data_IF_096194672930
#
_entry.id   IF_096194672930
#
_cell.length_a   1.000
_cell.length_b   1.000
_cell.length_c   1.000
_cell.angle_alpha   90.00
_cell.angle_beta   90.00
_cell.angle_gamma   90.00
#
_symmetry.space_group_name_H-M   'P 1'
#
loop_
_entity.id
_entity.type
_entity.pdbx_description
1 polymer ?
#
# COMPACT_ATOMS: atom_id res chain seq x y z
N UNK A 1 -38.21 9.04 40.85
CA UNK A 1 -38.04 10.17 39.47
C UNK A 1 -36.30 9.74 40.31
N UNK A 2 -35.76 9.75 39.31
CA UNK A 2 -34.29 8.82 39.20
C UNK A 2 -33.49 10.45 39.34
N UNK A 3 -32.62 10.34 40.08
CA UNK A 3 -32.06 11.25 40.58
C UNK A 3 -30.46 11.21 39.83
N UNK A 4 -30.02 10.30 39.68
CA UNK A 4 -29.15 9.68 39.13
C UNK A 4 -28.86 9.29 37.80
N UNK A 5 -27.97 9.77 36.65
CA UNK A 5 -27.69 9.05 34.99
C UNK A 5 -27.07 7.75 35.50
N UNK A 6 -27.63 6.84 34.40
CA UNK A 6 -26.87 5.95 34.30
C UNK A 6 -25.16 5.92 33.80
N UNK A 7 -25.09 6.88 33.26
CA UNK A 7 -23.24 7.42 33.19
C UNK A 7 -22.49 7.96 34.12
N UNK A 8 -23.42 8.43 35.19
CA UNK A 8 -22.47 8.35 36.74
C UNK A 8 -22.68 7.14 37.40
N UNK A 9 -23.77 6.73 37.52
CA UNK A 9 -23.81 5.31 38.09
C UNK A 9 -23.15 3.99 37.73
N UNK A 10 -22.13 4.30 36.18
CA UNK A 10 -21.28 3.33 35.62
C UNK A 10 -19.99 3.87 36.03
N UNK A 11 -19.52 5.03 35.83
CA UNK A 11 -18.02 5.73 36.87
C UNK A 11 -17.87 5.49 38.20
N UNK A 12 -19.16 5.64 38.76
CA UNK A 12 -18.91 5.02 40.19
C UNK A 12 -18.13 3.72 39.94
N UNK A 13 -19.17 2.59 39.16
CA UNK A 13 -18.57 1.20 39.47
C UNK A 13 -17.56 0.83 38.70
N UNK A 14 -16.88 1.85 37.78
CA UNK A 14 -15.55 1.65 37.81
C UNK A 14 -14.44 2.32 38.42
N UNK A 15 -14.78 3.56 39.14
CA UNK A 15 -14.40 4.04 39.93
C UNK A 15 -13.67 5.23 39.75
N UNK A 16 -14.34 5.62 38.57
CA UNK A 16 -13.54 6.73 37.92
C UNK A 16 -14.29 8.38 37.94
N UNK A 17 -14.52 8.29 39.25
CA UNK A 17 -15.61 9.42 39.67
C UNK A 17 -14.42 10.71 40.63
N UNK A 18 -14.95 11.65 40.07
CA UNK A 18 -14.34 12.81 40.65
C UNK A 18 -15.21 13.22 42.36
N UNK A 19 -14.23 13.38 43.08
CA UNK A 19 -14.52 13.70 44.11
C UNK A 19 -15.45 14.29 44.75
N UNK A 20 -16.44 15.55 43.93
CA UNK A 20 -17.39 16.43 43.93
C UNK A 20 -18.48 15.71 43.72
N UNK A 21 -18.73 14.89 42.34
CA UNK A 21 -19.76 13.83 41.81
C UNK A 21 -19.62 12.60 42.77
N UNK A 22 -18.28 12.13 43.44
CA UNK A 22 -18.66 10.95 44.37
C UNK A 22 -19.25 11.20 45.85
N UNK A 23 -19.33 12.29 46.08
CA UNK A 23 -20.21 12.88 47.48
C UNK A 23 -21.63 12.80 47.17
N UNK A 24 -21.89 13.27 45.85
CA UNK A 24 -22.93 13.91 45.65
C UNK A 24 -23.66 12.33 45.29
N UNK A 25 -23.29 11.41 44.65
CA UNK A 25 -23.72 10.03 44.21
C UNK A 25 -24.04 8.98 45.60
N UNK A 26 -23.02 9.13 46.89
CA UNK A 26 -23.17 8.93 47.82
C UNK A 26 -24.14 9.44 48.72
N UNK A 27 -24.66 11.24 48.96
CA UNK A 27 -25.34 11.39 49.21
C UNK A 27 -27.24 10.90 48.94
N UNK A 28 -27.13 11.02 47.41
CA UNK A 28 -28.51 10.65 46.49
C UNK A 28 -28.83 8.94 47.15
N UNK A 29 -27.42 7.79 47.26
CA UNK A 29 -27.93 6.47 47.40
C UNK A 29 -28.38 6.47 48.73
N UNK A 30 -27.88 7.20 49.66
CA UNK A 30 -28.44 7.31 51.06
C UNK A 30 -29.64 7.67 51.10
N UNK A 31 -30.35 8.81 50.13
CA UNK A 31 -31.77 9.11 50.35
C UNK A 31 -32.53 8.81 49.30
N UNK A 32 -31.78 7.84 48.40
CA UNK A 32 -33.28 7.15 47.49
C UNK A 32 -32.55 5.73 47.33
N UNK A 33 -34.12 5.11 47.70
CA UNK A 33 -34.16 3.42 47.43
C UNK A 33 -34.08 3.45 46.45
N UNK A 34 -34.61 3.80 45.18
CA UNK A 34 -34.78 3.39 43.47
C UNK A 34 -33.25 3.46 42.95
N UNK A 35 -32.81 4.48 43.39
CA UNK A 35 -30.93 4.52 42.64
C UNK A 35 -30.65 3.36 43.34
N UNK A 36 -30.38 3.07 44.86
CA UNK A 36 -29.58 1.79 45.26
C UNK A 36 -30.07 0.65 44.33
N UNK A 37 -31.30 0.21 44.37
CA UNK A 37 -31.94 -0.91 43.65
C UNK A 37 -30.73 -0.84 42.42
N UNK A 38 -31.18 0.03 41.75
CA UNK A 38 -30.51 0.23 40.52
C UNK A 38 -28.92 0.23 40.49
N UNK A 39 -28.15 0.35 41.38
CA UNK A 39 -26.79 0.23 41.28
C UNK A 39 -26.65 -0.97 41.65
N UNK A 40 -27.91 -1.73 42.44
CA UNK A 40 -27.16 -3.25 43.14
C UNK A 40 -27.91 -4.29 41.86
N UNK A 41 -28.09 -3.31 40.62
CA UNK A 41 -28.76 -4.61 39.27
C UNK A 41 -27.85 -4.27 38.61
N UNK A 42 -27.24 -3.23 38.26
CA UNK A 42 -25.79 -2.92 37.59
C UNK A 42 -24.44 -3.53 38.05
N UNK A 43 -24.17 -3.78 39.43
CA UNK A 43 -23.41 -4.35 40.00
C UNK A 43 -23.37 -5.55 40.07
N UNK A 44 -24.44 -6.38 40.16
CA UNK A 44 -25.04 -7.78 39.69
C UNK A 44 -24.56 -8.24 38.30
N UNK A 45 -24.97 -7.31 37.06
CA UNK A 45 -24.26 -7.32 36.08
C UNK A 45 -22.95 -7.35 36.06
N UNK A 46 -22.05 -6.34 36.09
CA UNK A 46 -20.46 -6.39 35.99
C UNK A 46 -19.84 -7.54 36.69
N UNK A 47 -20.49 -7.74 37.98
CA UNK A 47 -19.74 -9.30 38.37
C UNK A 47 -20.29 -10.35 37.93
N UNK A 48 -21.40 -10.30 36.66
CA UNK A 48 -21.41 -11.55 35.87
C UNK A 48 -20.70 -11.79 34.88
N UNK A 49 -20.73 -10.22 34.54
CA UNK A 49 -19.58 -9.97 33.19
C UNK A 49 -17.56 -10.29 33.52
N UNK A 50 -17.58 -9.82 34.24
CA UNK A 50 -16.31 -10.25 35.62
C UNK A 50 -16.06 -11.54 35.13
N UNK A 51 -17.12 -12.42 35.58
CA UNK A 51 -16.94 -13.99 35.60
C UNK A 51 -16.59 -14.65 34.25
N UNK A 52 -16.90 -13.66 33.29
CA UNK A 52 -16.99 -14.54 31.91
C UNK A 52 -15.52 -14.49 31.60
N UNK A 53 -15.00 -15.98 31.57
CA UNK A 53 -13.46 -16.03 31.14
C UNK A 53 -13.64 -15.48 29.56
N UNK A 54 -11.79 -14.58 30.08
CA UNK A 54 -10.97 -14.30 29.50
C UNK A 54 -10.61 -15.49 27.72
N UNK A 55 -11.36 -15.23 26.98
CA UNK A 55 -10.84 -16.25 25.80
C UNK A 55 -9.46 -15.94 24.97
N UNK A 56 -8.08 -16.93 25.64
CA UNK A 56 -6.93 -16.88 25.24
C UNK A 56 -6.95 -16.49 23.56
N UNK A 57 -6.31 -15.63 23.01
CA UNK A 57 -5.86 -15.51 21.68
C UNK A 57 -5.00 -16.90 21.15
N UNK A 58 -5.41 -17.72 20.41
CA UNK A 58 -4.09 -18.74 20.21
C UNK A 58 -2.74 -18.26 19.65
N UNK A 59 -1.71 -18.95 19.82
CA UNK A 59 -0.17 -18.75 20.17
C UNK A 59 0.20 -17.89 18.87
N UNK A 60 -1.01 -18.99 17.89
CA UNK A 60 -0.89 -18.58 16.27
C UNK A 60 -0.99 -17.19 15.88
N UNK A 61 -2.30 -16.50 16.69
CA UNK A 61 -2.46 -14.80 16.19
C UNK A 61 -1.68 -13.88 15.47
N UNK A 62 -1.04 -14.04 16.58
CA UNK A 62 0.65 -12.62 16.24
C UNK A 62 1.15 -13.10 15.15
N UNK A 63 1.64 -14.46 14.80
CA UNK A 63 2.25 -14.85 13.46
C UNK A 63 1.32 -14.64 12.40
N UNK A 64 -0.03 -14.65 12.76
CA UNK A 64 -1.27 -14.98 11.15
C UNK A 64 -0.87 -13.46 10.96
N UNK A 65 -1.18 -12.34 12.10
CA UNK A 65 -1.62 -11.12 11.93
C UNK A 65 -0.19 -10.40 11.40
N UNK A 66 1.28 -10.93 11.38
CA UNK A 66 2.40 -10.10 11.36
C UNK A 66 2.41 -10.42 9.78
N UNK A 67 2.12 -11.79 9.29
CA UNK A 67 2.80 -12.63 7.84
C UNK A 67 1.38 -11.85 7.49
N UNK A 68 0.24 -11.44 7.35
CA UNK A 68 -0.65 -10.66 7.07
C UNK A 68 -0.42 -9.11 6.09
N UNK A 69 0.42 -8.55 7.31
CA UNK A 69 1.01 -7.71 7.24
C UNK A 69 2.24 -7.54 6.46
N UNK A 70 3.05 -8.14 6.55
CA UNK A 70 4.23 -8.57 5.37
C UNK A 70 4.19 -8.91 4.06
N UNK A 71 2.93 -9.56 4.31
CA UNK A 71 2.55 -9.60 2.81
C UNK A 71 1.57 -8.37 2.00
N UNK A 72 1.33 -7.43 2.60
CA UNK A 72 0.73 -6.28 1.77
C UNK A 72 1.88 -5.19 1.68
N UNK A 73 2.64 -5.32 2.26
CA UNK A 73 4.29 -4.61 2.13
C UNK A 73 5.32 -5.08 0.85
N UNK A 74 5.57 -6.76 0.32
CA UNK A 74 6.51 -7.00 -0.45
C UNK A 74 5.54 -6.72 -1.86
N UNK A 75 4.32 -6.44 -2.17
CA UNK A 75 3.54 -6.26 -3.19
C UNK A 75 3.81 -4.69 -3.74
N UNK A 76 3.76 -3.86 -2.63
CA UNK A 76 4.15 -2.38 -2.71
C UNK A 76 5.59 -2.15 -3.22
N UNK A 77 6.87 -3.15 -2.60
CA UNK A 77 8.28 -3.14 -3.14
C UNK A 77 8.45 -3.70 -4.46
N UNK A 78 7.72 -4.58 -5.17
CA UNK A 78 8.08 -4.81 -6.54
C UNK A 78 7.20 -4.20 -7.10
N UNK A 79 6.45 -3.82 -7.04
CA UNK A 79 5.81 -2.68 -7.69
C UNK A 79 6.78 -1.46 -7.96
N UNK A 80 7.55 -0.83 -7.19
CA UNK A 80 8.38 0.16 -6.93
C UNK A 80 9.67 0.01 -7.92
N UNK A 81 10.31 -1.31 -7.73
CA UNK A 81 10.82 -1.64 -8.58
C UNK A 81 10.69 -1.75 -10.07
N UNK A 82 9.76 -2.00 -10.28
CA UNK A 82 9.34 -2.10 -11.57
C UNK A 82 9.01 -0.73 -12.36
N UNK A 83 8.72 0.42 -11.29
CA UNK A 83 8.57 1.94 -11.68
C UNK A 83 9.68 2.39 -12.13
N UNK A 84 10.64 2.09 -11.16
CA UNK A 84 12.17 2.97 -11.16
C UNK A 84 13.19 1.87 -12.40
N UNK A 85 12.71 1.24 -12.48
CA UNK A 85 13.45 0.07 -13.79
C UNK A 85 12.97 0.97 -15.00
N UNK A 86 11.35 0.96 -15.32
CA UNK A 86 10.90 1.55 -16.06
C UNK A 86 11.11 3.16 -16.66
N UNK A 87 11.58 3.90 -15.82
CA UNK A 87 11.74 5.43 -15.40
C UNK A 87 13.27 5.64 -15.76
N UNK A 88 13.94 4.79 -15.11
CA UNK A 88 15.21 4.65 -15.33
C UNK A 88 15.68 4.82 -16.75
N UNK A 89 15.16 4.26 -17.78
CA UNK A 89 15.13 3.94 -19.28
C UNK A 89 14.78 5.24 -19.92
N UNK A 90 13.48 6.05 -19.29
CA UNK A 90 13.47 6.91 -20.03
C UNK A 90 14.26 8.47 -19.47
N UNK A 91 15.07 7.83 -18.07
CA UNK A 91 15.86 9.40 -17.80
C UNK A 91 17.25 9.12 -18.80
N UNK A 92 18.06 8.09 -18.97
CA UNK A 92 18.55 7.54 -19.48
C UNK A 92 18.61 8.06 -21.10
N UNK A 93 17.79 7.93 -21.42
CA UNK A 93 17.42 8.88 -22.97
C UNK A 93 17.40 10.25 -22.72
N UNK A 94 16.54 10.45 -22.04
CA UNK A 94 16.82 12.31 -21.92
C UNK A 94 18.36 12.80 -21.34
N UNK A 95 18.83 11.93 -20.73
CA UNK A 95 20.35 12.54 -20.28
C UNK A 95 21.20 12.31 -21.94
N UNK A 96 21.08 11.43 -22.39
CA UNK A 96 21.70 11.21 -23.73
C UNK A 96 21.70 12.61 -24.63
N UNK A 97 19.93 12.76 -24.60
CA UNK A 97 19.91 13.96 -25.72
C UNK A 97 20.46 15.22 -25.33
N UNK A 98 20.45 15.31 -23.76
CA UNK A 98 20.84 16.58 -23.59
C UNK A 98 22.44 17.06 -23.04
N UNK A 99 23.45 15.44 -22.99
CA UNK A 99 24.06 15.27 -23.20
C UNK A 99 25.18 15.72 -24.67
N UNK A 100 24.20 15.28 -25.81
CA UNK A 100 24.20 15.64 -27.12
C UNK A 100 24.16 17.04 -27.41
N UNK A 101 23.40 17.75 -26.62
CA UNK A 101 23.04 19.03 -27.01
C UNK A 101 23.82 19.69 -26.31
N UNK A 102 24.26 20.16 -25.16
CA UNK A 102 25.63 20.52 -24.49
C UNK A 102 27.07 20.25 -25.26
N UNK A 103 27.41 18.91 -25.65
CA UNK A 103 28.17 18.68 -26.26
C UNK A 103 28.78 19.23 -27.91
N UNK A 104 27.83 19.66 -28.31
CA UNK A 104 27.48 20.32 -30.06
C UNK A 104 27.19 21.63 -29.57
N UNK A 105 26.50 21.98 -28.52
CA UNK A 105 26.70 23.53 -28.06
C UNK A 105 27.50 24.27 -27.47
N UNK A 106 28.89 23.84 -26.93
CA UNK A 106 29.54 23.96 -26.42
C UNK A 106 30.80 23.83 -27.40
N UNK A 107 30.98 22.85 -28.67
CA UNK A 107 32.24 22.74 -29.49
C UNK A 107 32.03 23.54 -30.67
N UNK A 108 30.76 24.91 -30.72
CA UNK A 108 30.09 25.36 -31.65
C UNK A 108 30.79 27.05 -31.37
N UNK A 109 31.53 27.24 -30.33
CA UNK A 109 31.62 28.77 -29.86
C UNK A 109 33.06 29.29 -30.68
N UNK A 110 33.57 28.50 -32.12
CA UNK A 110 34.27 29.14 -32.60
C UNK A 110 34.32 29.82 -34.08
N UNK A 111 33.07 29.25 -34.68
CA UNK A 111 33.38 30.15 -35.65
C UNK A 111 30.97 30.44 -36.37
N UNK A 112 30.92 31.80 -36.47
CA UNK A 112 29.66 32.44 -36.69
C UNK A 112 29.23 31.90 -37.79
N UNK A 113 28.44 31.16 -37.62
CA UNK A 113 27.11 30.56 -38.75
C UNK A 113 26.02 30.08 -37.76
N UNK A 114 24.93 30.27 -38.18
CA UNK A 114 23.58 30.01 -38.54
C UNK A 114 22.89 29.01 -37.73
N UNK A 115 21.82 28.96 -37.10
CA UNK A 115 20.70 28.36 -36.36
C UNK A 115 20.68 26.78 -37.76
N UNK A 116 21.40 26.26 -38.14
CA UNK A 116 21.13 25.45 -39.04
C UNK A 116 22.09 24.00 -38.99
N UNK A 117 23.33 24.26 -38.00
CA UNK A 117 23.95 23.26 -37.44
C UNK A 117 23.37 22.29 -36.98
N UNK A 118 22.64 22.20 -35.56
CA UNK A 118 22.48 21.32 -35.03
C UNK A 118 21.15 20.55 -35.40
N UNK A 119 20.55 20.41 -36.90
CA UNK A 119 19.48 19.74 -37.33
C UNK A 119 20.05 18.68 -38.14
N UNK A 120 21.82 19.39 -38.51
CA UNK A 120 22.21 18.74 -39.21
C UNK A 120 23.30 17.82 -38.49
N UNK A 121 23.37 17.53 -37.43
CA UNK A 121 23.96 16.16 -36.67
C UNK A 121 22.59 15.81 -36.07
N UNK A 122 21.78 16.29 -35.24
CA UNK A 122 20.59 15.53 -34.25
C UNK A 122 20.06 14.61 -35.47
N UNK A 123 19.57 15.17 -36.17
CA UNK A 123 18.48 14.64 -37.88
C UNK A 123 19.29 13.30 -38.32
N UNK A 124 20.89 12.90 -38.19
CA UNK A 124 21.19 11.82 -39.25
C UNK A 124 21.10 10.72 -37.56
N UNK A 125 21.26 11.04 -36.91
CA UNK A 125 21.01 10.22 -35.23
C UNK A 125 20.16 10.02 -35.38
N UNK A 126 19.25 10.50 -34.93
CA UNK A 126 17.29 9.98 -35.25
C UNK A 126 16.98 9.24 -36.26
N UNK A 127 17.74 9.72 -37.68
CA UNK A 127 17.09 9.06 -38.83
C UNK A 127 18.02 7.68 -38.57
N UNK A 128 19.14 7.56 -37.78
CA UNK A 128 19.63 6.49 -37.75
C UNK A 128 19.31 5.39 -36.79
N UNK A 129 18.60 6.06 -36.18
CA UNK A 129 17.59 5.27 -34.67
C UNK A 129 16.36 4.66 -35.64
N UNK A 130 15.88 5.59 -36.12
CA UNK A 130 14.85 5.15 -37.00
C UNK A 130 14.48 4.26 -37.95
N UNK A 131 15.38 4.31 -38.70
CA UNK A 131 15.96 3.35 -39.69
C UNK A 131 16.39 2.05 -38.77
N UNK A 132 16.69 2.18 -37.78
CA UNK A 132 16.83 0.75 -36.87
C UNK A 132 15.64 0.58 -36.57
N UNK A 133 14.67 1.09 -36.36
CA UNK A 133 13.76 1.02 -35.80
C UNK A 133 12.91 0.47 -37.14
N UNK A 134 12.78 1.22 -38.34
CA UNK A 134 12.27 0.99 -39.57
C UNK A 134 12.70 -0.97 -39.71
N UNK A 135 13.47 -0.89 -39.80
CA UNK A 135 14.28 -2.16 -39.63
C UNK A 135 13.36 -3.67 -39.33
N UNK A 136 13.05 -3.45 -37.50
CA UNK A 136 12.39 -3.98 -36.99
C UNK A 136 11.11 -4.36 -37.50
N UNK A 137 10.25 -3.14 -37.94
CA UNK A 137 9.09 -3.16 -38.79
C UNK A 137 8.97 -3.38 -40.33
N UNK A 138 10.05 -4.02 -40.70
CA UNK A 138 10.12 -5.12 -42.22
C UNK A 138 8.92 -6.33 -42.18
N UNK A 139 8.58 -6.88 -43.29
CA UNK A 139 8.23 -7.88 -43.08
C UNK A 139 8.52 -9.11 -42.53
N UNK A 140 10.34 -9.36 -42.42
CA UNK A 140 11.35 -9.90 -41.99
C UNK A 140 11.38 -9.67 -40.37
N UNK A 141 11.44 -8.25 -40.07
CA UNK A 141 11.99 -8.07 -38.50
C UNK A 141 10.68 -8.16 -38.17
N UNK A 142 9.28 -7.86 -38.27
CA UNK A 142 7.98 -8.08 -37.82
C UNK A 142 7.86 -9.65 -37.53
N UNK A 143 8.01 -10.68 -38.34
CA UNK A 143 8.52 -11.90 -38.43
C UNK A 143 9.10 -12.60 -36.74
N UNK A 144 10.38 -12.08 -36.94
CA UNK A 144 11.45 -12.04 -35.71
C UNK A 144 11.24 -11.75 -34.29
N UNK A 145 10.59 -10.37 -34.74
CA UNK A 145 10.00 -9.47 -33.46
C UNK A 145 9.18 -10.00 -32.71
N UNK A 146 8.15 -10.57 -33.76
CA UNK A 146 6.91 -11.00 -33.02
C UNK A 146 6.97 -12.39 -32.31
N UNK A 147 7.92 -12.83 -33.05
CA UNK A 147 8.52 -14.76 -32.55
C UNK A 147 8.94 -14.52 -30.95
N UNK A 148 9.90 -13.52 -30.91
CA UNK A 148 10.26 -13.44 -29.56
C UNK A 148 9.23 -12.64 -28.87
N UNK A 149 8.38 -12.12 -28.96
CA UNK A 149 7.21 -11.41 -28.32
C UNK A 149 5.94 -12.58 -27.94
N UNK A 150 6.41 -13.66 -28.88
CA UNK A 150 5.29 -14.85 -28.69
C UNK A 150 5.63 -15.64 -27.64
N UNK A 151 7.09 -16.07 -27.58
CA UNK A 151 7.43 -16.53 -26.34
C UNK A 151 7.92 -16.08 -25.41
N UNK A 152 8.30 -14.67 -25.33
CA UNK A 152 7.64 -13.80 -23.93
C UNK A 152 6.22 -14.24 -23.34
N UNK A 153 5.11 -13.75 -24.35
CA UNK A 153 3.87 -13.99 -24.00
C UNK A 153 3.69 -15.80 -23.28
N UNK A 154 4.16 -16.83 -23.90
CA UNK A 154 3.72 -17.68 -23.88
C UNK A 154 4.54 -17.84 -22.54
N UNK A 155 5.64 -17.57 -21.96
CA UNK A 155 6.69 -18.09 -20.53
C UNK A 155 5.64 -16.84 -19.52
N UNK A 156 5.66 -15.81 -19.92
CA UNK A 156 4.57 -14.76 -19.04
C UNK A 156 3.12 -15.74 -18.49
N UNK A 157 2.54 -16.28 -19.77
CA UNK A 157 1.39 -16.57 -19.34
C UNK A 157 1.95 -17.89 -18.63
N UNK A 158 2.59 -19.27 -18.73
CA UNK A 158 2.74 -20.04 -18.06
C UNK A 158 3.16 -19.43 -16.35
N UNK A 159 4.41 -18.19 -16.24
CA UNK A 159 4.28 -17.62 -14.95
C UNK A 159 2.85 -17.49 -14.40
N UNK A 160 2.49 -16.79 -15.24
CA UNK A 160 0.99 -16.30 -14.47
C UNK A 160 0.00 -17.66 -14.20
N UNK A 161 -0.38 -18.60 -15.16
CA UNK A 161 -1.21 -19.97 -14.72
C UNK A 161 -0.78 -20.58 -13.40
N UNK A 162 0.67 -20.61 -13.27
CA UNK A 162 1.21 -21.21 -12.01
C UNK A 162 1.34 -20.15 -10.97
N UNK A 163 1.38 -19.03 -10.85
CA UNK A 163 0.65 -18.12 -9.79
C UNK A 163 -0.51 -18.67 -9.44
N UNK A 164 -1.44 -18.46 -10.39
CA UNK A 164 -3.39 -18.59 -10.22
C UNK A 164 -3.23 -20.13 -9.39
N UNK A 165 -2.75 -20.80 -9.83
CA UNK A 165 -2.34 -22.37 -9.13
C UNK A 165 -2.18 -22.28 -7.79
N UNK A 166 -0.95 -21.57 -7.63
CA UNK A 166 -0.48 -21.38 -5.89
C UNK A 166 -1.82 -20.89 -5.12
N UNK A 167 -2.14 -19.68 -5.76
CA UNK A 167 -3.19 -18.83 -5.21
C UNK A 167 -4.49 -19.97 -4.81
N UNK A 168 -4.69 -20.78 -6.01
CA UNK A 168 -6.12 -21.34 -5.38
C UNK A 168 -5.55 -22.22 -4.52
N UNK A 169 -4.16 -22.76 -4.41
CA UNK A 169 -4.03 -23.75 -3.23
C UNK A 169 -3.98 -23.06 -1.73
N UNK A 170 -3.12 -21.58 -1.94
CA UNK A 170 -3.50 -21.45 -0.49
C UNK A 170 -5.07 -21.06 0.04
N UNK A 171 -5.67 -20.91 -0.61
CA UNK A 171 -7.71 -20.57 -0.19
C UNK A 171 -7.51 -22.18 0.03
N UNK A 172 -7.76 -22.62 -0.21
CA UNK A 172 -8.01 -24.52 -0.10
C UNK A 172 -7.18 -24.73 1.38
N UNK A 173 -6.24 -24.41 1.51
CA UNK A 173 -5.31 -24.91 3.00
C UNK A 173 -5.76 -23.83 3.92
N UNK A 174 -6.60 -22.71 4.05
CA UNK A 174 -7.12 -21.79 5.11
C UNK A 174 -8.55 -22.40 5.47
N UNK A 175 -9.52 -22.88 4.79
CA UNK A 175 -10.51 -23.72 5.51
C UNK A 175 -9.98 -25.14 6.11
#
# INVERSE_FOLDING_TARGET
>A
MNLLSDEILNKYIDGDLDYASLKHVNEVLSSSVEDKKRLQALLAVHNQLKKIKEESTPNSFTNLVMKRLQSRNKAFKEQRHFVFAVSSIFISILLVIIGLIIYYGLNQSSETQSSQTYTQHIIPFFNSIAYGITQIFTPRGISVFGSVISLGILISGYFFFENLKASKQKINKSQ
#
